data_IF_904111574430
#
_entry.id   IF_904111574430
#
_cell.length_a   1.000
_cell.length_b   1.000
_cell.length_c   1.000
_cell.angle_alpha   90.00
_cell.angle_beta   90.00
_cell.angle_gamma   90.00
#
_symmetry.space_group_name_H-M   'P 1'
#
loop_
_entity.id
_entity.type
_entity.pdbx_description
1 polymer ?
#
# COMPACT_ATOMS: atom_id res chain seq x y z
N UNK A 1 -40.50 25.02 -36.19
CA UNK A 1 -39.58 24.25 -35.91
C UNK A 1 -39.46 22.80 -36.26
N UNK A 2 -38.15 22.54 -37.42
CA UNK A 2 -37.91 21.37 -37.41
C UNK A 2 -37.96 20.14 -37.00
N UNK A 3 -38.22 19.12 -36.41
CA UNK A 3 -37.41 18.17 -35.53
C UNK A 3 -36.27 17.78 -35.82
N UNK A 4 -35.72 17.49 -37.08
CA UNK A 4 -34.74 16.92 -37.74
C UNK A 4 -33.86 18.19 -37.69
N UNK A 5 -34.36 19.25 -37.76
CA UNK A 5 -33.00 20.59 -37.60
C UNK A 5 -32.53 20.72 -35.79
N UNK A 6 -33.44 20.64 -35.16
CA UNK A 6 -33.32 20.55 -33.66
C UNK A 6 -32.15 19.37 -33.61
N UNK A 7 -32.46 17.99 -33.91
CA UNK A 7 -31.73 16.64 -33.30
C UNK A 7 -30.05 16.93 -34.09
N UNK A 8 -29.87 17.73 -35.57
CA UNK A 8 -28.51 18.08 -35.70
C UNK A 8 -28.05 19.44 -34.68
N UNK A 9 -29.00 19.74 -34.04
CA UNK A 9 -28.23 20.93 -33.66
C UNK A 9 -27.57 21.08 -31.95
N UNK A 10 -28.55 19.30 -31.60
CA UNK A 10 -28.12 18.88 -30.29
C UNK A 10 -27.05 18.19 -30.68
N UNK A 11 -26.90 17.19 -31.34
CA UNK A 11 -25.12 16.39 -31.29
C UNK A 11 -24.30 17.39 -31.52
N UNK A 12 -24.54 18.33 -32.47
CA UNK A 12 -23.09 19.52 -32.36
C UNK A 12 -23.07 20.34 -31.25
N UNK A 13 -24.20 20.31 -30.30
CA UNK A 13 -24.22 20.90 -28.98
C UNK A 13 -23.20 19.83 -28.31
N UNK A 14 -23.23 18.48 -28.06
CA UNK A 14 -22.79 17.66 -27.14
C UNK A 14 -21.43 17.18 -28.12
N UNK A 15 -20.92 17.71 -29.19
CA UNK A 15 -19.56 18.28 -29.73
C UNK A 15 -18.64 19.50 -29.55
N UNK A 16 -19.63 20.08 -28.61
CA UNK A 16 -18.77 21.38 -28.29
C UNK A 16 -19.06 22.51 -29.80
N UNK A 17 -19.30 22.58 -30.52
CA UNK A 17 -19.26 22.80 -31.94
C UNK A 17 -20.48 23.65 -32.25
N UNK A 18 -21.20 23.76 -31.14
CA UNK A 18 -22.68 25.04 -31.24
C UNK A 18 -21.67 26.28 -30.89
N UNK A 19 -22.54 27.69 -31.25
CA UNK A 19 -22.46 28.89 -31.28
C UNK A 19 -23.10 29.64 -30.04
N UNK A 20 -23.30 30.35 -29.23
CA UNK A 20 -24.25 31.15 -27.95
C UNK A 20 -25.65 31.59 -28.65
N UNK A 21 -25.72 31.59 -30.02
CA UNK A 21 -26.77 31.93 -30.52
C UNK A 21 -27.89 30.26 -30.82
N UNK A 22 -27.40 29.49 -31.36
CA UNK A 22 -27.98 28.38 -31.33
C UNK A 22 -27.88 27.48 -30.17
N UNK A 23 -27.22 27.71 -29.21
CA UNK A 23 -27.37 27.47 -27.64
C UNK A 23 -28.47 28.03 -26.95
N UNK A 24 -28.97 29.87 -27.40
CA UNK A 24 -29.96 30.22 -26.94
C UNK A 24 -31.53 29.44 -27.81
N UNK A 25 -31.03 28.96 -29.21
CA UNK A 25 -32.61 28.64 -29.69
C UNK A 25 -32.63 27.36 -29.16
N UNK A 26 -31.12 26.24 -28.83
CA UNK A 26 -32.06 24.71 -28.04
C UNK A 26 -32.67 25.51 -26.68
N UNK A 27 -31.86 26.12 -25.42
CA UNK A 27 -32.71 26.62 -24.80
C UNK A 27 -33.65 26.96 -24.65
N UNK A 28 -34.44 28.07 -25.71
CA UNK A 28 -35.67 28.60 -25.93
C UNK A 28 -36.80 26.74 -26.28
N UNK A 29 -35.93 26.33 -26.82
CA UNK A 29 -37.03 25.38 -28.02
C UNK A 29 -37.38 24.40 -26.60
N UNK A 30 -36.59 23.87 -25.48
CA UNK A 30 -36.43 23.30 -24.97
C UNK A 30 -37.53 23.63 -23.47
N UNK A 31 -37.55 25.02 -23.81
CA UNK A 31 -37.73 26.18 -22.46
C UNK A 31 -39.56 25.93 -22.22
N UNK A 32 -40.32 26.01 -23.68
CA UNK A 32 -41.55 25.98 -24.21
C UNK A 32 -42.23 23.97 -23.39
N UNK A 33 -43.46 24.37 -23.90
CA UNK A 33 -44.46 23.68 -23.25
C UNK A 33 -44.40 22.40 -24.49
N UNK A 34 -44.22 22.43 -25.81
CA UNK A 34 -44.44 21.91 -26.98
C UNK A 34 -43.36 20.82 -27.31
N UNK A 35 -42.12 20.40 -27.02
CA UNK A 35 -41.30 19.32 -27.25
C UNK A 35 -42.15 18.38 -28.17
N UNK A 36 -41.32 17.83 -29.27
CA UNK A 36 -41.51 16.79 -29.67
C UNK A 36 -41.41 15.50 -28.70
N UNK A 37 -42.04 14.31 -28.64
CA UNK A 37 -41.61 13.09 -27.95
C UNK A 37 -40.39 12.48 -28.02
N UNK A 38 -39.56 12.47 -29.33
CA UNK A 38 -38.67 11.75 -29.63
C UNK A 38 -37.43 12.81 -28.68
N UNK A 39 -37.94 14.29 -28.32
CA UNK A 39 -36.67 14.78 -27.75
C UNK A 39 -37.19 15.26 -26.34
N UNK A 40 -37.89 14.41 -26.10
CA UNK A 40 -38.28 14.82 -24.82
C UNK A 40 -37.14 14.46 -23.54
N UNK A 41 -36.49 13.46 -23.91
CA UNK A 41 -35.78 12.64 -22.91
C UNK A 41 -34.46 14.18 -22.85
N UNK A 42 -34.33 15.05 -23.38
CA UNK A 42 -33.13 15.49 -23.72
C UNK A 42 -33.69 17.01 -22.71
N UNK A 43 -34.98 17.44 -22.42
CA UNK A 43 -35.43 18.29 -22.08
C UNK A 43 -34.89 18.73 -20.25
N UNK A 44 -34.96 17.53 -19.36
CA UNK A 44 -34.49 17.85 -18.42
C UNK A 44 -32.62 18.74 -18.31
N UNK A 45 -32.09 18.34 -19.10
CA UNK A 45 -30.39 18.70 -19.43
C UNK A 45 -30.85 20.57 -19.53
N UNK A 46 -31.55 21.10 -20.04
CA UNK A 46 -31.98 22.54 -20.64
C UNK A 46 -32.97 23.33 -19.55
N UNK A 47 -33.76 22.08 -18.74
CA UNK A 47 -34.53 22.83 -17.61
C UNK A 47 -33.69 22.79 -16.34
N UNK A 48 -32.83 22.24 -16.28
CA UNK A 48 -31.86 22.13 -15.13
C UNK A 48 -30.27 23.49 -15.05
N UNK A 49 -30.36 23.58 -16.34
CA UNK A 49 -29.59 24.73 -16.85
C UNK A 49 -30.44 25.72 -16.24
N UNK A 50 -31.74 26.42 -16.67
CA UNK A 50 -32.06 27.36 -16.08
C UNK A 50 -32.11 27.73 -14.77
N UNK A 51 -31.98 26.53 -14.03
CA UNK A 51 -32.45 26.80 -12.38
C UNK A 51 -30.70 27.31 -12.33
N UNK A 52 -29.61 26.65 -12.49
CA UNK A 52 -28.45 27.27 -12.08
C UNK A 52 -28.15 28.34 -13.08
N UNK A 53 -28.50 29.78 -12.50
CA UNK A 53 -28.15 31.13 -12.29
C UNK A 53 -26.48 30.67 -12.32
N UNK A 54 -26.02 31.77 -13.26
CA UNK A 54 -24.01 31.39 -13.24
C UNK A 54 -24.40 32.44 -12.11
N UNK A 55 -23.43 31.28 -10.77
CA UNK A 55 -23.16 32.54 -9.64
C UNK A 55 -22.27 33.11 -10.23
N UNK A 56 -21.76 34.25 -10.00
CA UNK A 56 -21.09 35.45 -10.70
C UNK A 56 -19.80 35.42 -9.97
N UNK A 57 -18.58 35.04 -10.42
CA UNK A 57 -17.30 34.12 -9.70
C UNK A 57 -17.35 35.36 -9.50
N UNK A 58 -16.99 35.52 -7.77
CA UNK A 58 -16.50 36.79 -7.09
C UNK A 58 -15.57 37.46 -7.51
N UNK A 59 -15.38 38.96 -7.14
CA UNK A 59 -14.33 39.27 -7.79
C UNK A 59 -12.71 38.98 -7.16
N UNK A 60 -12.68 38.28 -5.58
CA UNK A 60 -12.00 37.78 -5.01
C UNK A 60 -11.69 36.63 -5.51
N UNK A 61 -12.07 36.19 -6.10
CA UNK A 61 -11.62 34.41 -7.17
C UNK A 61 -10.90 34.86 -8.00
N UNK A 62 -11.24 35.85 -8.88
CA UNK A 62 -10.36 36.29 -9.93
C UNK A 62 -8.66 36.50 -9.61
N UNK A 63 -8.72 37.54 -8.66
CA UNK A 63 -7.94 37.65 -8.04
C UNK A 63 -6.73 36.91 -7.86
N UNK A 64 -7.27 35.77 -6.58
CA UNK A 64 -6.76 34.58 -6.20
C UNK A 64 -6.48 33.64 -7.40
N UNK A 65 -6.76 33.86 -8.47
CA UNK A 65 -6.70 32.97 -9.52
C UNK A 65 -5.30 33.55 -10.16
N UNK A 66 -5.48 35.19 -10.58
CA UNK A 66 -4.54 35.83 -11.01
C UNK A 66 -3.07 35.05 -10.29
N UNK A 67 -3.27 35.75 -8.96
CA UNK A 67 -2.01 35.63 -8.09
C UNK A 67 -1.82 34.10 -7.92
N UNK A 68 -2.36 32.92 -7.94
CA UNK A 68 -1.88 31.85 -8.00
C UNK A 68 -0.92 31.24 -9.61
N UNK A 69 -1.35 31.98 -10.26
CA UNK A 69 -0.83 31.65 -12.06
C UNK A 69 -0.01 32.73 -12.29
N UNK A 70 0.41 33.62 -11.37
CA UNK A 70 1.62 34.26 -11.61
C UNK A 70 2.61 33.90 -10.70
N UNK A 71 2.36 32.83 -9.25
CA UNK A 71 3.32 32.35 -8.24
C UNK A 71 4.16 31.52 -9.12
N UNK A 72 5.34 32.07 -9.49
CA UNK A 72 6.27 31.04 -10.41
C UNK A 72 6.78 29.77 -8.90
N UNK A 73 6.84 28.71 -9.52
CA UNK A 73 6.93 27.74 -8.88
C UNK A 73 8.66 28.38 -8.39
N UNK A 74 8.68 28.30 -6.87
CA UNK A 74 10.01 28.74 -5.96
C UNK A 74 10.43 27.32 -6.51
N UNK A 75 11.34 27.05 -7.68
CA UNK A 75 12.26 25.79 -7.72
C UNK A 75 13.16 26.10 -6.33
N UNK A 76 12.95 24.79 -5.36
CA UNK A 76 13.71 24.76 -3.98
C UNK A 76 15.30 24.84 -4.61
N UNK A 77 16.36 25.22 -4.84
CA UNK A 77 17.40 25.37 -5.09
C UNK A 77 17.94 24.86 -3.55
N UNK A 78 18.72 23.42 -3.99
CA UNK A 78 19.28 22.75 -2.88
C UNK A 78 20.92 23.04 -2.93
N UNK A 79 21.27 23.58 -2.05
CA UNK A 79 22.74 23.43 -2.44
C UNK A 79 23.67 22.53 -2.51
N UNK A 80 24.43 22.04 -3.88
CA UNK A 80 25.23 20.96 -4.32
C UNK A 80 26.26 20.95 -2.79
N UNK A 81 27.00 21.83 -2.35
CA UNK A 81 27.52 21.56 -1.19
C UNK A 81 27.54 20.76 -0.24
N UNK A 82 25.96 20.41 0.36
CA UNK A 82 25.66 19.41 1.58
C UNK A 82 25.50 18.37 0.74
N UNK A 83 25.52 17.90 -0.26
CA UNK A 83 25.30 16.63 -1.26
C UNK A 83 26.78 16.07 -1.42
N UNK A 84 27.54 16.91 -1.83
CA UNK A 84 29.03 16.82 -1.94
C UNK A 84 29.69 16.58 -0.29
N UNK A 85 29.02 16.88 0.91
CA UNK A 85 29.69 16.53 2.21
C UNK A 85 29.79 15.30 2.30
N UNK A 86 28.15 15.05 1.75
CA UNK A 86 27.56 12.98 2.81
C UNK A 86 28.52 12.50 1.49
N UNK A 87 28.67 12.75 0.24
CA UNK A 87 29.39 12.29 -0.71
C UNK A 87 31.26 11.72 0.31
N UNK A 88 31.61 12.86 0.40
CA UNK A 88 32.86 12.45 1.29
C UNK A 88 32.88 11.92 2.77
N UNK A 89 31.96 12.42 3.22
CA UNK A 89 31.88 11.59 4.61
C UNK A 89 31.48 10.05 3.90
N UNK A 90 31.55 9.06 3.29
CA UNK A 90 31.03 8.20 2.44
C UNK A 90 32.36 7.30 2.13
N UNK A 91 33.12 8.60 1.30
CA UNK A 91 34.37 7.69 0.98
C UNK A 91 35.85 7.67 1.89
N UNK A 92 35.41 8.71 2.86
CA UNK A 92 36.56 9.01 3.74
C UNK A 92 36.17 7.42 5.15
N UNK A 93 35.00 7.35 5.00
CA UNK A 93 34.68 6.35 5.84
C UNK A 93 35.28 4.70 5.12
N UNK A 94 34.29 4.74 4.06
CA UNK A 94 34.83 3.45 3.11
C UNK A 94 37.04 3.25 2.75
N UNK A 95 37.70 4.56 2.78
CA UNK A 95 38.92 4.29 2.83
C UNK A 95 39.66 3.68 4.39
N UNK A 96 39.05 4.47 5.41
CA UNK A 96 38.65 4.38 6.63
C UNK A 96 39.06 2.71 6.74
N UNK A 97 37.77 2.35 6.73
CA UNK A 97 37.56 1.13 6.82
C UNK A 97 38.53 -0.22 5.60
N UNK A 98 38.86 0.43 4.60
CA UNK A 98 39.34 -0.42 4.07
C UNK A 98 40.97 -0.31 4.63
N UNK A 99 41.83 1.13 4.50
CA UNK A 99 42.81 1.26 5.82
C UNK A 99 42.95 0.41 6.73
N UNK A 100 41.71 -0.04 7.67
CA UNK A 100 41.71 -0.12 9.07
C UNK A 100 41.63 -1.99 9.03
N UNK A 101 41.33 -2.30 7.63
CA UNK A 101 40.88 -3.71 7.42
C UNK A 101 42.27 -4.78 7.60
N UNK A 102 41.87 -5.31 9.03
CA UNK A 102 43.16 -6.09 9.40
C UNK A 102 43.37 -7.09 8.17
N UNK A 103 44.91 -7.06 7.64
CA UNK A 103 44.98 -7.52 6.62
C UNK A 103 45.34 -9.12 6.92
N UNK A 104 44.14 -9.95 6.39
CA UNK A 104 44.41 -11.78 7.00
C UNK A 104 45.78 -12.18 7.27
N UNK A 105 46.22 -12.79 7.99
CA UNK A 105 47.25 -13.70 8.07
C UNK A 105 47.37 -14.47 7.18
N UNK A 106 48.62 -13.90 6.18
CA UNK A 106 48.62 -14.83 5.49
C UNK A 106 48.81 -16.67 5.88
N UNK A 107 48.31 -17.46 5.65
CA UNK A 107 47.77 -18.98 5.98
C UNK A 107 49.24 -19.51 5.54
N UNK A 108 50.33 -19.70 6.00
CA UNK A 108 51.50 -20.38 6.22
C UNK A 108 50.89 -21.78 6.44
N UNK A 109 51.21 -22.78 4.85
CA UNK A 109 50.49 -23.97 4.96
C UNK A 109 49.55 -24.70 5.82
N UNK A 110 48.78 -25.52 5.37
CA UNK A 110 47.60 -26.05 6.63
C UNK A 110 48.29 -27.20 6.88
N UNK A 111 48.49 -26.82 8.70
CA UNK A 111 48.65 -27.76 9.65
C UNK A 111 47.97 -28.51 10.23
N UNK A 112 48.25 -30.12 9.96
CA UNK A 112 46.72 -30.90 10.20
C UNK A 112 45.72 -30.74 11.04
N UNK A 113 44.71 -30.94 11.37
CA UNK A 113 44.04 -30.60 12.60
C UNK A 113 44.22 -31.64 13.54
N UNK A 114 44.03 -31.20 14.48
CA UNK A 114 44.57 -32.55 15.52
C UNK A 114 43.12 -32.75 15.90
N UNK A 115 42.08 -34.02 16.01
CA UNK A 115 40.71 -34.15 16.01
C UNK A 115 40.75 -35.19 17.36
N UNK A 116 41.84 -35.14 17.65
CA UNK A 116 41.79 -35.46 19.57
C UNK A 116 41.75 -34.80 20.21
N UNK A 117 41.21 -33.54 20.07
CA UNK A 117 40.72 -32.06 20.85
C UNK A 117 39.06 -32.23 20.55
N UNK A 118 38.25 -33.26 19.90
CA UNK A 118 37.19 -33.04 19.60
C UNK A 118 36.59 -34.44 20.26
N UNK A 119 37.24 -35.93 20.22
CA UNK A 119 36.68 -36.53 21.03
C UNK A 119 36.87 -36.30 22.43
N UNK A 120 35.47 -36.36 22.61
CA UNK A 120 35.08 -36.11 24.07
C UNK A 120 35.04 -37.50 24.49
N UNK A 121 36.37 -37.84 25.52
CA UNK A 121 36.65 -39.11 26.07
C UNK A 121 35.64 -39.52 27.23
N UNK A 122 34.69 -39.41 26.55
CA UNK A 122 33.76 -40.07 27.69
C UNK A 122 33.76 -41.66 26.66
N UNK A 123 33.78 -42.74 27.67
CA UNK A 123 33.37 -44.03 27.15
C UNK A 123 32.73 -44.71 26.41
N UNK A 124 32.35 -45.29 25.44
CA UNK A 124 30.80 -45.77 24.88
C UNK A 124 30.06 -45.83 25.92
N UNK A 125 30.54 -46.66 27.06
CA UNK A 125 29.34 -46.76 28.10
C UNK A 125 28.81 -45.48 28.75
N UNK A 126 29.55 -44.47 28.67
CA UNK A 126 28.91 -43.16 29.57
C UNK A 126 28.26 -42.41 28.50
N UNK A 127 28.40 -42.30 27.16
CA UNK A 127 27.44 -41.73 26.52
C UNK A 127 26.36 -42.66 26.54
N UNK A 128 26.77 -44.03 26.21
CA UNK A 128 24.88 -44.57 26.43
C UNK A 128 24.06 -44.45 27.67
N UNK A 129 24.56 -44.42 28.76
CA UNK A 129 23.90 -44.20 30.48
C UNK A 129 23.61 -43.04 29.80
N UNK A 130 23.82 -41.73 29.47
CA UNK A 130 23.40 -40.41 29.24
C UNK A 130 21.95 -40.36 28.50
N UNK A 131 22.55 -41.21 27.23
CA UNK A 131 21.47 -41.61 25.89
C UNK A 131 20.35 -41.77 26.97
N UNK A 132 20.34 -43.08 27.63
CA UNK A 132 19.34 -44.11 28.23
C UNK A 132 18.76 -42.95 29.16
N UNK A 133 19.42 -42.19 29.91
CA UNK A 133 18.70 -41.09 31.06
C UNK A 133 17.97 -40.57 30.22
N UNK A 134 18.17 -39.99 28.99
CA UNK A 134 17.12 -39.03 28.37
C UNK A 134 16.00 -39.75 27.67
N UNK A 135 16.14 -40.80 26.99
CA UNK A 135 15.24 -41.96 26.42
C UNK A 135 14.71 -41.93 28.05
N UNK A 136 14.77 -42.05 28.80
CA UNK A 136 13.75 -42.48 29.91
C UNK A 136 12.65 -41.23 30.35
N UNK A 137 13.85 -40.13 30.10
CA UNK A 137 12.91 -38.85 30.98
C UNK A 137 12.01 -38.59 29.86
N UNK A 138 12.06 -38.73 28.64
CA UNK A 138 11.27 -38.57 27.40
C UNK A 138 9.82 -39.58 27.67
N UNK A 139 10.77 -40.61 27.32
CA UNK A 139 9.37 -42.12 28.04
C UNK A 139 8.47 -41.64 29.19
N UNK A 140 9.20 -40.88 30.38
CA UNK A 140 8.21 -40.76 31.63
C UNK A 140 7.68 -39.26 31.20
N UNK A 141 7.94 -38.25 30.40
CA UNK A 141 6.92 -37.20 30.10
C UNK A 141 5.89 -37.82 29.28
N UNK A 142 6.02 -38.58 28.40
CA UNK A 142 5.03 -39.04 27.48
C UNK A 142 4.15 -39.58 28.08
N UNK A 143 4.26 -40.49 29.14
CA UNK A 143 3.71 -41.67 29.74
C UNK A 143 2.63 -40.87 31.17
N UNK A 144 3.23 -39.49 31.90
CA UNK A 144 2.47 -38.48 32.33
C UNK A 144 1.64 -38.24 31.56
N UNK A 145 1.91 -37.29 30.41
CA UNK A 145 1.20 -36.77 29.52
C UNK A 145 -0.25 -37.81 28.81
N UNK A 146 -0.22 -38.65 28.77
CA UNK A 146 -0.99 -40.00 28.30
C UNK A 146 -2.19 -39.83 29.79
N UNK A 147 -2.08 -39.89 30.67
CA UNK A 147 -2.45 -40.40 32.03
C UNK A 147 -2.90 -39.14 32.32
N UNK A 148 -2.85 -37.80 32.39
CA UNK A 148 -3.40 -36.71 32.47
C UNK A 148 -4.80 -36.31 31.62
N UNK A 149 -4.13 -36.65 30.17
CA UNK A 149 -5.74 -36.88 29.17
C UNK A 149 -6.68 -37.43 29.32
N UNK A 150 -6.33 -38.77 29.75
CA UNK A 150 -7.20 -39.72 30.43
C UNK A 150 -7.90 -39.60 31.87
N UNK A 151 -7.23 -39.15 32.47
CA UNK A 151 -7.91 -38.36 33.71
C UNK A 151 -9.25 -37.67 33.32
N UNK A 152 -8.59 -36.70 32.00
CA UNK A 152 -9.40 -35.15 32.05
C UNK A 152 -10.47 -35.75 31.46
N UNK A 153 -10.25 -36.53 30.82
CA UNK A 153 -11.87 -37.41 29.33
C UNK A 153 -12.61 -37.83 30.59
N UNK A 154 -12.02 -38.48 31.19
CA UNK A 154 -12.96 -39.12 32.50
C UNK A 154 -13.87 -37.88 33.63
N UNK A 155 -12.99 -36.98 33.58
CA UNK A 155 -13.74 -36.04 34.58
C UNK A 155 -15.11 -35.15 33.97
N UNK A 156 -14.47 -34.65 32.27
CA UNK A 156 -15.14 -34.11 31.44
C UNK A 156 -16.54 -34.95 30.99
N UNK A 157 -16.46 -36.27 31.14
CA UNK A 157 -17.40 -37.55 31.19
C UNK A 157 -18.55 -37.49 32.19
N UNK A 158 -18.19 -37.33 33.62
CA UNK A 158 -18.44 -37.51 34.96
C UNK A 158 -19.48 -36.19 34.82
N UNK A 159 -18.57 -35.05 34.43
CA UNK A 159 -19.33 -33.74 34.34
C UNK A 159 -20.40 -33.18 33.88
N UNK A 160 -20.62 -34.30 32.51
CA UNK A 160 -22.16 -34.35 31.75
C UNK A 160 -23.27 -34.90 32.26
N UNK A 161 -23.13 -36.11 33.19
CA UNK A 161 -24.02 -36.63 33.99
C UNK A 161 -24.51 -35.36 34.94
N UNK A 162 -26.00 -35.22 35.09
CA UNK A 162 -26.54 -34.54 35.96
C UNK A 162 -27.10 -35.03 36.90
N UNK A 163 -26.53 -34.29 38.51
CA UNK A 163 -27.28 -35.10 39.68
C UNK A 163 -28.36 -35.18 39.89
N UNK A 164 -29.18 -36.32 39.86
CA UNK A 164 -30.42 -36.29 40.33
C UNK A 164 -30.03 -36.68 42.21
#
# INVERSE_FOLDING_TARGET
MKTNEINKLLDRYYAGETTIEEERTLKAYFSGNEVAPELQQHQGLFQSLRGMKAETLSADFEAKLLQKLQEKPQARVVPMRQYLLRIAAAVVLGFGLWFMYPKAPTVSEPQAIDWTAYENGLTEEEAMEETIAALRLLSQKLNSGKKKVKTEIVNMDRMKDPIH
#
